data_IF_039874566899
#
_entry.id   IF_039874566899
#
_cell.length_a   1.000
_cell.length_b   1.000
_cell.length_c   1.000
_cell.angle_alpha   90.00
_cell.angle_beta   90.00
_cell.angle_gamma   90.00
#
_symmetry.space_group_name_H-M   'P 1'
#
loop_
_entity.id
_entity.type
_entity.pdbx_description
1 polymer ?
#
# COMPACT_ATOMS: atom_id res chain seq x y z
N UNK A 1 -13.58 -31.80 -1.97
CA UNK A 1 -12.28 -30.90 -1.47
C UNK A 1 -12.63 -29.72 -0.48
N UNK A 2 -11.84 -29.51 0.66
CA UNK A 2 -11.76 -28.74 1.20
C UNK A 2 -11.40 -27.14 0.58
N UNK A 3 -11.91 -26.08 1.51
CA UNK A 3 -11.38 -24.59 0.93
C UNK A 3 -9.83 -24.72 1.13
N UNK A 4 -9.43 -25.19 2.32
CA UNK A 4 -8.19 -25.08 2.41
C UNK A 4 -7.42 -25.83 1.18
N UNK A 5 -7.76 -27.15 1.02
CA UNK A 5 -6.54 -27.45 0.21
C UNK A 5 -6.84 -26.80 -1.11
N UNK A 6 -7.87 -25.98 -1.48
CA UNK A 6 -8.16 -25.45 -3.14
C UNK A 6 -7.23 -24.12 -3.01
N UNK A 7 -7.01 -23.82 -1.43
CA UNK A 7 -6.31 -22.72 -1.28
C UNK A 7 -4.82 -23.01 -1.71
N UNK A 8 -4.42 -24.00 -1.15
CA UNK A 8 -3.06 -24.51 -1.28
C UNK A 8 -2.49 -25.46 -2.47
N UNK A 9 -3.49 -25.47 -2.92
CA UNK A 9 -3.33 -25.89 -4.45
C UNK A 9 -3.19 -24.98 -5.67
N UNK A 10 -3.81 -23.81 -5.77
CA UNK A 10 -4.40 -22.54 -6.29
C UNK A 10 -2.82 -22.07 -5.86
N UNK A 11 -1.92 -21.39 -4.75
CA UNK A 11 -0.91 -21.37 -4.51
C UNK A 11 0.65 -21.86 -5.21
N UNK A 12 0.47 -23.30 -4.68
CA UNK A 12 0.91 -24.04 -5.46
C UNK A 12 1.57 -24.10 -7.25
N UNK A 13 0.33 -24.12 -7.72
CA UNK A 13 -0.07 -23.84 -9.25
C UNK A 13 0.98 -22.52 -9.91
N UNK A 14 0.17 -21.42 -8.88
CA UNK A 14 0.49 -20.43 -8.80
C UNK A 14 2.41 -19.95 -8.78
N UNK A 15 2.83 -20.34 -8.17
CA UNK A 15 4.16 -20.79 -7.89
C UNK A 15 5.51 -21.48 -9.20
N UNK A 16 4.67 -22.76 -9.19
CA UNK A 16 4.80 -23.68 -10.33
C UNK A 16 5.38 -22.54 -11.66
N UNK A 17 3.93 -21.46 -12.00
CA UNK A 17 4.06 -20.99 -13.09
C UNK A 17 4.87 -19.84 -13.12
N UNK A 18 5.47 -19.28 -11.61
CA UNK A 18 6.27 -17.95 -11.69
C UNK A 18 7.71 -18.42 -11.94
N UNK A 19 7.86 -19.66 -11.77
CA UNK A 19 8.81 -20.86 -11.93
C UNK A 19 8.97 -21.20 -13.79
N UNK A 20 7.76 -21.28 -14.61
CA UNK A 20 8.27 -21.46 -15.79
C UNK A 20 8.95 -20.29 -16.83
N UNK A 21 10.00 -20.50 -17.52
CA UNK A 21 10.17 -19.34 -18.27
C UNK A 21 9.45 -19.06 -19.77
N UNK A 22 7.94 -19.83 -19.63
CA UNK A 22 7.08 -19.18 -20.99
C UNK A 22 6.68 -18.11 -19.77
N UNK A 23 6.50 -16.97 -20.88
CA UNK A 23 6.11 -15.36 -19.89
C UNK A 23 4.71 -15.24 -19.97
N UNK A 24 3.62 -16.37 -20.83
CA UNK A 24 2.46 -16.31 -20.59
C UNK A 24 1.84 -16.76 -18.94
N UNK A 25 2.74 -17.86 -18.76
CA UNK A 25 2.49 -18.25 -17.00
C UNK A 25 2.31 -17.10 -16.20
N UNK A 26 3.12 -16.14 -16.31
CA UNK A 26 3.07 -14.78 -15.30
C UNK A 26 1.60 -14.73 -15.14
N UNK A 27 0.55 -14.49 -16.28
CA UNK A 27 -0.90 -14.16 -15.82
C UNK A 27 -1.42 -15.19 -15.38
N UNK A 28 -1.48 -16.59 -14.81
CA UNK A 28 -1.95 -17.46 -14.30
C UNK A 28 -1.24 -17.66 -13.01
N UNK A 29 0.55 -17.50 -12.99
CA UNK A 29 0.76 -17.31 -11.41
C UNK A 29 0.04 -15.40 -10.51
N UNK A 30 -0.14 -14.75 -11.35
CA UNK A 30 -1.08 -13.73 -10.23
C UNK A 30 -2.21 -14.37 -9.85
N UNK A 31 -3.09 -15.07 -11.10
CA UNK A 31 -4.46 -15.01 -10.79
C UNK A 31 -4.34 -16.28 -9.75
N UNK A 32 -3.97 -17.37 -9.80
CA UNK A 32 -3.54 -18.46 -8.89
C UNK A 32 -2.97 -18.26 -7.89
N UNK A 33 -1.82 -17.37 -7.65
CA UNK A 33 -1.35 -16.84 -5.91
C UNK A 33 -2.82 -16.08 -5.33
N UNK A 34 -3.24 -14.83 -6.17
CA UNK A 34 -4.05 -14.37 -5.61
C UNK A 34 -5.45 -14.48 -5.20
N UNK A 35 -5.92 -15.91 -6.01
CA UNK A 35 -7.19 -16.87 -5.63
C UNK A 35 -7.07 -17.77 -4.50
N UNK A 36 -5.31 -17.75 -3.88
CA UNK A 36 -5.23 -18.75 -3.36
C UNK A 36 -5.04 -18.09 -1.86
N UNK A 37 -4.55 -17.17 -1.77
CA UNK A 37 -4.79 -15.94 -0.83
C UNK A 37 -6.22 -15.70 -0.33
N UNK A 38 -7.10 -15.60 -1.19
CA UNK A 38 -8.63 -15.39 -0.78
C UNK A 38 -9.56 -16.23 -0.69
N UNK A 39 -9.11 -17.74 -0.71
CA UNK A 39 -9.27 -18.82 -0.34
C UNK A 39 -8.87 -19.39 1.11
N UNK A 40 -7.81 -18.92 1.54
CA UNK A 40 -6.92 -18.87 2.87
C UNK A 40 -8.29 -17.58 3.77
N UNK A 41 -8.17 -16.57 3.42
CA UNK A 41 -9.02 -15.52 4.10
C UNK A 41 -10.50 -16.41 4.10
N UNK A 42 -11.46 -17.04 3.28
CA UNK A 42 -12.60 -17.71 3.05
C UNK A 42 -12.50 -19.08 4.23
N UNK A 43 -11.51 -19.66 4.46
CA UNK A 43 -11.14 -20.53 4.92
C UNK A 43 -11.88 -20.34 6.27
N UNK A 44 -10.53 -19.22 6.73
CA UNK A 44 -10.89 -18.49 8.09
C UNK A 44 -12.17 -18.23 8.14
N UNK A 45 -12.60 -17.67 7.11
CA UNK A 45 -14.42 -17.56 7.65
C UNK A 45 -15.07 -18.25 8.06
N UNK A 46 -14.75 -19.66 7.38
CA UNK A 46 -15.95 -20.70 7.31
C UNK A 46 -15.65 -21.56 8.59
N UNK A 47 -13.86 -21.32 9.51
CA UNK A 47 -14.30 -21.97 10.97
C UNK A 47 -14.98 -21.18 11.35
N UNK A 48 -14.94 -19.76 11.46
CA UNK A 48 -16.02 -19.07 11.97
C UNK A 48 -17.54 -19.34 12.45
N UNK A 49 -17.70 -19.58 11.21
CA UNK A 49 -19.45 -19.89 10.54
C UNK A 49 -20.00 -21.22 11.56
N UNK A 50 -20.89 -20.32 12.15
CA UNK A 50 -21.61 -21.78 13.20
C UNK A 50 -22.08 -22.88 12.55
N UNK A 51 -22.19 -23.82 12.95
CA UNK A 51 -22.59 -25.14 12.66
C UNK A 51 -23.92 -25.36 12.15
N UNK A 52 -24.16 -25.49 11.06
CA UNK A 52 -25.73 -25.59 10.84
C UNK A 52 -26.30 -23.99 9.66
N UNK A 53 -24.94 -23.28 9.99
CA UNK A 53 -25.57 -22.03 9.84
C UNK A 53 -25.24 -21.81 8.10
N UNK A 54 -25.01 -23.08 7.48
CA UNK A 54 -24.50 -22.95 5.89
C UNK A 54 -23.54 -21.82 5.19
N UNK A 55 -22.33 -21.85 6.11
CA UNK A 55 -21.24 -20.92 6.42
C UNK A 55 -21.56 -19.70 5.56
N UNK A 56 -22.41 -19.07 6.60
CA UNK A 56 -22.96 -17.57 6.49
C UNK A 56 -22.05 -16.64 6.19
N UNK A 57 -20.44 -16.55 7.01
CA UNK A 57 -19.87 -16.47 7.13
C UNK A 57 -18.87 -15.76 5.62
N UNK A 58 -19.01 -16.86 4.52
CA UNK A 58 -18.51 -16.78 3.74
C UNK A 58 -19.42 -16.58 2.04
N UNK A 59 -20.71 -16.97 2.81
CA UNK A 59 -21.54 -16.24 1.92
C UNK A 59 -21.75 -15.03 1.16
N UNK A 60 -22.16 -14.71 0.05
CA UNK A 60 -22.97 -12.82 -0.45
C UNK A 60 -24.07 -12.91 0.12
N UNK A 61 -24.40 -13.65 0.34
CA UNK A 61 -25.67 -13.46 0.75
C UNK A 61 -26.47 -14.12 2.02
N UNK A 62 -26.87 -13.46 3.33
CA UNK A 62 -27.00 -13.96 4.36
C UNK A 62 -29.00 -13.86 4.80
N UNK A 63 -29.64 -15.27 4.96
CA UNK A 63 -31.33 -14.51 5.64
C UNK A 63 -30.91 -14.99 7.05
N UNK A 64 -31.91 -14.15 7.38
CA UNK A 64 -32.48 -14.84 8.77
C UNK A 64 -33.64 -15.94 8.64
N UNK A 65 -33.61 -16.97 9.28
CA UNK A 65 -34.13 -18.04 9.54
C UNK A 65 -34.42 -18.24 10.81
N UNK A 66 -36.01 -19.05 11.60
CA UNK A 66 -36.03 -19.23 12.60
C UNK A 66 -35.62 -20.51 13.02
N UNK A 67 -34.52 -21.12 14.11
CA UNK A 67 -34.13 -22.69 14.38
C UNK A 67 -35.46 -23.37 14.93
N UNK A 68 -35.33 -24.18 15.62
CA UNK A 68 -36.27 -25.59 16.10
C UNK A 68 -37.02 -25.16 17.09
N UNK A 69 -36.09 -24.19 17.75
CA UNK A 69 -36.73 -23.35 19.35
C UNK A 69 -37.20 -21.73 18.86
N UNK A 70 -37.45 -21.32 18.21
CA UNK A 70 -37.69 -20.23 17.73
C UNK A 70 -36.86 -19.26 17.77
N UNK A 71 -35.37 -19.65 17.63
CA UNK A 71 -34.33 -17.91 17.80
C UNK A 71 -33.98 -18.02 16.01
N UNK A 72 -33.87 -16.69 16.32
CA UNK A 72 -32.90 -16.11 15.19
C UNK A 72 -31.56 -16.44 14.58
N UNK A 73 -31.53 -17.20 13.46
CA UNK A 73 -30.06 -17.55 12.99
C UNK A 73 -29.73 -16.88 11.77
N UNK A 74 -28.79 -16.78 11.43
CA UNK A 74 -28.64 -16.51 10.38
C UNK A 74 -27.71 -17.33 9.29
N UNK A 75 -28.57 -17.65 8.33
CA UNK A 75 -27.89 -18.97 7.55
C UNK A 75 -27.66 -18.23 5.89
N UNK A 76 -26.33 -18.67 5.27
CA UNK A 76 -25.63 -18.49 3.99
C UNK A 76 -26.78 -18.78 3.09
N UNK A 77 -27.36 -17.97 1.93
CA UNK A 77 -27.79 -18.38 0.92
C UNK A 77 -27.50 -18.75 -0.95
N UNK A 78 -27.24 -19.80 -1.26
CA UNK A 78 -26.94 -19.48 -2.95
C UNK A 78 -25.90 -20.21 -3.12
N UNK A 79 -24.87 -19.91 -4.05
CA UNK A 79 -23.61 -20.46 -4.21
C UNK A 79 -22.58 -19.35 -4.12
N UNK A 80 -22.93 -17.63 -4.52
CA UNK A 80 -21.88 -16.92 -4.53
C UNK A 80 -21.27 -16.47 -3.23
N UNK A 81 -20.29 -16.45 -3.29
CA UNK A 81 -19.46 -16.18 -1.94
C UNK A 81 -18.83 -14.48 -1.82
N UNK A 82 -18.22 -14.40 -0.79
CA UNK A 82 -17.92 -12.57 -0.50
C UNK A 82 -16.10 -12.35 -1.60
N UNK A 83 -16.76 -11.40 -2.13
CA UNK A 83 -15.46 -11.00 -2.71
C UNK A 83 -14.65 -10.68 -1.91
N UNK A 84 -13.67 -9.57 -2.33
CA UNK A 84 -12.22 -8.88 -1.40
C UNK A 84 -12.51 -7.87 -0.41
N UNK A 85 -13.84 -6.79 -0.65
CA UNK A 85 -14.65 -6.08 -0.21
C UNK A 85 -15.42 -6.42 0.87
N UNK A 86 -16.08 -7.69 0.65
CA UNK A 86 -17.00 -8.38 1.49
C UNK A 86 -16.09 -9.10 2.72
N UNK A 87 -15.02 -9.64 2.40
CA UNK A 87 -14.31 -10.11 3.23
C UNK A 87 -13.26 -9.44 4.13
N UNK A 88 -13.16 -7.96 3.69
CA UNK A 88 -12.37 -7.14 4.66
C UNK A 88 -13.37 -6.55 5.49
N UNK A 89 -14.76 -6.43 5.11
CA UNK A 89 -16.03 -5.67 5.79
C UNK A 89 -16.16 -6.57 6.94
N UNK A 90 -15.97 -7.98 6.77
CA UNK A 90 -15.83 -9.59 7.56
C UNK A 90 -14.88 -9.80 8.73
N UNK A 91 -13.53 -9.26 8.16
CA UNK A 91 -12.50 -9.32 8.90
C UNK A 91 -12.28 -8.05 10.13
N UNK A 92 -12.76 -7.00 9.64
CA UNK A 92 -12.91 -5.72 10.55
C UNK A 92 -13.95 -5.95 11.65
N UNK A 93 -14.98 -6.22 10.99
CA UNK A 93 -15.75 -6.82 12.30
C UNK A 93 -15.58 -7.75 13.37
N UNK A 94 -14.31 -8.50 13.11
CA UNK A 94 -14.44 -9.74 13.64
C UNK A 94 -12.97 -9.69 13.98
N UNK A 95 -12.32 -8.44 13.94
CA UNK A 95 -10.76 -7.98 14.70
C UNK A 95 -10.01 -8.98 13.84
N UNK A 96 -10.05 -9.16 12.75
CA UNK A 96 -9.19 -9.83 12.10
C UNK A 96 -7.95 -9.07 11.15
N UNK A 97 -6.91 -9.10 11.62
CA UNK A 97 -6.10 -7.80 11.29
C UNK A 97 -4.99 -8.69 10.07
N UNK A 98 -5.31 -7.99 9.00
CA UNK A 98 -4.77 -8.22 7.68
C UNK A 98 -3.60 -6.94 6.86
N UNK A 99 -2.52 -6.72 6.57
CA UNK A 99 -2.11 -6.07 5.96
C UNK A 99 -2.68 -5.84 4.43
N UNK A 100 -4.26 -4.98 4.45
CA UNK A 100 -4.82 -4.59 3.23
C UNK A 100 -3.60 -4.05 2.12
N UNK A 101 -3.12 -2.95 2.59
CA UNK A 101 -2.52 -2.30 1.51
C UNK A 101 -1.57 -2.97 0.87
N UNK A 102 -0.66 -4.40 1.18
CA UNK A 102 -0.34 -5.00 0.48
C UNK A 102 -1.64 -5.87 -0.51
N UNK A 103 -2.70 -6.24 0.18
CA UNK A 103 -3.56 -7.01 -0.88
C UNK A 103 -4.28 -6.27 -1.84
N UNK A 104 -4.50 -5.01 -1.96
CA UNK A 104 -4.79 -3.97 -2.86
C UNK A 104 -4.10 -3.65 -3.30
N UNK A 105 -2.92 -3.59 -3.30
CA UNK A 105 -1.39 -3.75 -4.43
C UNK A 105 -1.49 -5.08 -5.33
N UNK A 106 -1.59 -6.15 -4.38
CA UNK A 106 -1.37 -7.39 -5.51
C UNK A 106 -2.99 -7.66 -6.19
N UNK A 107 -4.17 -6.94 -5.45
CA UNK A 107 -5.27 -6.77 -6.71
C UNK A 107 -5.34 -5.64 -7.72
N UNK A 108 -4.95 -4.66 -7.57
CA UNK A 108 -4.79 -3.82 -8.65
C UNK A 108 -3.67 -4.72 -9.26
N UNK A 109 -2.30 -4.81 -9.73
CA UNK A 109 -1.39 -5.19 -10.36
C UNK A 109 -2.48 -6.40 -10.95
N UNK A 110 -2.93 -7.54 -10.66
CA UNK A 110 -4.00 -8.73 -10.78
C UNK A 110 -5.05 -7.96 -12.11
N UNK A 111 -5.72 -6.75 -11.59
CA UNK A 111 -6.46 -6.40 -12.37
C UNK A 111 -5.69 -5.53 -13.96
N UNK A 112 -4.98 -4.93 -13.76
CA UNK A 112 -4.30 -4.28 -15.04
C UNK A 112 -3.62 -5.14 -15.63
N UNK A 113 -3.39 -6.33 -15.02
CA UNK A 113 -2.98 -7.89 -16.00
C UNK A 113 -4.25 -8.56 -16.57
N UNK A 114 -5.15 -8.31 -16.19
CA UNK A 114 -6.51 -8.85 -16.68
C UNK A 114 -6.90 -8.07 -18.06
N UNK A 115 -7.12 -6.74 -17.55
CA UNK A 115 -7.88 -5.66 -18.59
C UNK A 115 -6.79 -5.06 -19.25
N UNK A 116 -5.18 -4.83 -19.09
CA UNK A 116 -4.17 -4.29 -20.07
C UNK A 116 -3.52 -4.79 -20.20
N UNK A 117 -3.32 -5.70 -20.87
CA UNK A 117 -2.13 -6.85 -21.09
C UNK A 117 -0.92 -6.03 -21.71
N UNK A 118 0.03 -5.61 -20.56
CA UNK A 118 1.59 -4.28 -20.59
C UNK A 118 2.58 -6.11 -20.74
N UNK A 119 3.54 -5.27 -21.25
CA UNK A 119 4.97 -5.86 -20.90
C UNK A 119 5.35 -5.90 -19.46
N UNK A 120 4.84 -6.87 -18.85
CA UNK A 120 5.24 -7.23 -17.31
C UNK A 120 6.38 -7.59 -17.66
N UNK A 121 7.26 -6.77 -16.90
CA UNK A 121 8.75 -6.95 -16.38
C UNK A 121 8.71 -8.11 -14.96
N UNK A 122 9.65 -9.04 -15.42
CA UNK A 122 9.61 -10.19 -14.44
C UNK A 122 9.74 -9.70 -12.94
N UNK A 123 10.71 -8.53 -12.84
CA UNK A 123 10.90 -7.95 -11.51
C UNK A 123 9.73 -7.41 -10.63
N UNK A 124 9.00 -7.07 -11.41
CA UNK A 124 7.19 -6.57 -10.94
C UNK A 124 6.75 -7.64 -10.17
N UNK A 125 6.54 -9.01 -11.29
CA UNK A 125 5.92 -10.15 -10.61
C UNK A 125 6.74 -10.57 -9.51
N UNK A 126 8.61 -10.60 -8.89
CA UNK A 126 8.75 -10.91 -8.26
C UNK A 126 8.44 -9.89 -6.68
N UNK A 127 7.78 -8.50 -6.91
CA UNK A 127 7.15 -7.62 -6.35
C UNK A 127 6.01 -7.92 -5.73
N UNK A 128 5.29 -8.99 -6.30
CA UNK A 128 3.85 -9.08 -6.24
C UNK A 128 3.96 -10.44 -5.89
N UNK A 129 5.00 -11.67 -5.64
CA UNK A 129 5.21 -12.75 -5.02
C UNK A 129 5.88 -12.84 -3.71
N UNK A 130 6.65 -11.65 -3.66
CA UNK A 130 7.39 -11.46 -1.93
C UNK A 130 5.91 -10.43 -0.98
N UNK A 131 5.45 -9.64 -1.23
CA UNK A 131 4.20 -8.97 -1.34
C UNK A 131 3.00 -10.36 -0.63
N UNK A 132 3.00 -11.19 -1.51
CA UNK A 132 2.29 -12.60 -1.04
C UNK A 132 3.13 -13.61 -0.15
N UNK A 133 4.28 -13.72 -0.19
CA UNK A 133 4.78 -14.48 0.92
C UNK A 133 4.80 -14.08 2.39
N UNK A 134 4.84 -12.17 2.39
CA UNK A 134 4.36 -12.27 3.59
C UNK A 134 2.71 -12.44 4.30
N UNK A 135 2.08 -11.81 3.62
CA UNK A 135 0.37 -12.06 3.76
C UNK A 135 0.71 -13.60 3.74
N UNK A 136 0.75 -14.59 3.17
CA UNK A 136 0.75 -16.58 3.39
C UNK A 136 1.29 -16.22 4.76
N UNK A 137 2.27 -16.15 4.98
CA UNK A 137 3.39 -16.83 6.19
C UNK A 137 2.58 -15.82 7.53
N UNK A 138 2.60 -14.70 6.89
CA UNK A 138 1.81 -14.20 8.84
C UNK A 138 0.46 -14.52 8.98
N UNK A 139 -0.59 -14.85 7.63
CA UNK A 139 -1.88 -15.12 7.97
C UNK A 139 -2.13 -16.46 8.43
N UNK A 140 -1.36 -17.53 7.54
CA UNK A 140 -1.06 -19.08 8.13
C UNK A 140 -1.05 -18.97 9.70
N UNK A 141 0.01 -18.51 9.81
CA UNK A 141 0.61 -18.53 11.68
C UNK A 141 -0.24 -17.87 12.31
N UNK A 142 -0.66 -16.91 11.59
CA UNK A 142 -1.17 -15.48 12.85
C UNK A 142 -2.96 -16.38 13.47
N UNK A 143 -3.83 -16.77 12.11
CA UNK A 143 -5.15 -16.64 11.89
C UNK A 143 -5.57 -18.26 12.03
N UNK A 144 -4.69 -18.95 10.96
CA UNK A 144 -4.59 -20.54 11.49
C UNK A 144 -4.22 -21.32 11.93
N UNK A 145 -3.40 -20.81 13.02
CA UNK A 145 -2.40 -21.67 13.50
C UNK A 145 -2.10 -22.93 13.28
N UNK A 146 -1.37 -22.54 12.14
CA UNK A 146 -0.36 -23.86 10.97
C UNK A 146 0.52 -23.33 10.66
N UNK A 147 1.71 -24.05 10.58
CA UNK A 147 3.15 -24.20 9.85
C UNK A 147 2.92 -23.90 8.13
N UNK A 148 3.06 -22.72 8.00
CA UNK A 148 2.89 -22.41 6.31
C UNK A 148 3.96 -23.08 5.30
N UNK A 149 5.05 -23.79 5.62
CA UNK A 149 5.62 -24.58 5.10
C UNK A 149 5.30 -25.96 4.81
N UNK A 150 4.41 -26.47 6.42
CA UNK A 150 4.02 -27.63 6.52
C UNK A 150 2.75 -27.82 5.31
N UNK A 151 2.06 -26.79 5.19
CA UNK A 151 0.50 -26.50 4.16
C UNK A 151 1.20 -26.66 3.30
N UNK A 152 1.93 -25.71 2.41
CA UNK A 152 2.09 -25.43 1.33
C UNK A 152 3.42 -26.73 0.51
N UNK A 153 3.83 -27.42 0.99
CA UNK A 153 5.37 -28.26 1.25
C UNK A 153 6.23 -27.43 0.47
N UNK A 154 7.46 -28.29 0.44
CA UNK A 154 8.62 -27.91 0.69
C UNK A 154 9.19 -27.14 -0.78
N UNK A 155 8.36 -27.35 -1.81
CA UNK A 155 8.82 -26.74 -3.29
C UNK A 155 8.64 -25.52 -3.12
N UNK A 156 6.81 -25.25 -2.93
CA UNK A 156 6.29 -24.05 -2.40
C UNK A 156 6.72 -23.14 -1.78
N UNK A 157 7.33 -23.65 -0.86
CA UNK A 157 7.83 -22.50 0.11
C UNK A 157 9.30 -22.26 -0.04
N UNK A 158 10.11 -22.99 -0.61
CA UNK A 158 11.34 -22.95 -0.87
C UNK A 158 11.23 -21.60 -2.20
N UNK A 159 10.75 -21.66 -3.03
CA UNK A 159 10.45 -20.50 -4.16
C UNK A 159 9.77 -19.31 -3.47
N UNK A 160 8.96 -19.22 -2.59
CA UNK A 160 8.36 -18.30 -1.86
C UNK A 160 9.77 -17.48 -0.95
N UNK A 161 10.36 -18.00 -0.41
CA UNK A 161 11.75 -17.68 0.40
C UNK A 161 12.54 -17.25 -0.32
N UNK A 162 13.32 -17.62 -1.43
CA UNK A 162 14.11 -17.24 -2.74
C UNK A 162 13.61 -15.95 -3.04
N UNK A 163 12.26 -16.05 -3.58
CA UNK A 163 12.01 -14.63 -4.22
C UNK A 163 11.88 -13.50 -2.60
N UNK A 164 11.55 -13.52 -2.23
CA UNK A 164 11.37 -12.92 -0.77
C UNK A 164 12.87 -12.34 -0.30
N UNK A 165 13.82 -13.40 -0.04
CA UNK A 165 15.36 -12.82 -0.09
C UNK A 165 15.70 -11.43 -0.79
N UNK A 166 15.99 -12.39 -2.19
CA UNK A 166 16.02 -11.31 -3.20
C UNK A 166 15.53 -10.02 -3.57
N UNK A 167 13.97 -10.18 -2.98
CA UNK A 167 13.62 -8.70 -3.11
C UNK A 167 13.88 -8.15 -2.34
N UNK A 168 14.09 -8.63 -1.02
CA UNK A 168 14.44 -7.87 0.51
C UNK A 168 15.88 -6.87 -0.18
N UNK A 169 16.77 -7.68 -0.45
CA UNK A 169 18.34 -7.35 -0.88
C UNK A 169 17.70 -6.16 -1.30
N UNK A 170 17.42 -6.38 -2.31
CA UNK A 170 17.73 -5.26 -3.68
C UNK A 170 16.39 -4.24 -3.11
N UNK A 171 15.68 -4.61 -2.17
CA UNK A 171 15.12 -3.31 -1.39
C UNK A 171 16.05 -1.97 -1.20
N UNK A 172 16.86 -3.13 0.21
CA UNK A 172 17.71 -2.75 1.04
C UNK A 172 19.33 -1.85 0.32
N UNK A 173 19.11 -2.41 -0.99
CA UNK A 173 20.10 -1.83 -1.61
C UNK A 173 19.70 -0.47 -1.91
N UNK A 174 18.17 -0.38 -2.65
CA UNK A 174 17.41 0.43 -3.03
C UNK A 174 17.62 2.13 -2.07
N UNK A 175 17.00 1.31 -0.91
CA UNK A 175 17.07 2.30 0.51
C UNK A 175 18.49 3.19 0.79
N UNK A 176 19.67 2.08 0.73
CA UNK A 176 20.91 3.03 1.14
C UNK A 176 21.60 3.27 0.17
N UNK A 177 20.60 3.34 -1.53
CA UNK A 177 21.25 4.33 -2.55
C UNK A 177 20.28 6.00 -2.13
N UNK A 178 18.90 5.56 -1.59
CA UNK A 178 18.37 6.94 -0.92
C UNK A 178 19.39 7.82 -0.06
N UNK A 179 19.74 6.97 0.63
CA UNK A 179 20.48 7.65 2.19
C UNK A 179 21.64 8.37 1.93
N UNK A 180 22.32 8.00 0.71
CA UNK A 180 23.31 8.85 0.46
C UNK A 180 23.16 9.86 -0.40
N UNK A 181 21.79 10.31 -0.50
CA UNK A 181 21.34 11.70 -1.00
C UNK A 181 21.18 12.88 0.40
N UNK A 182 21.77 13.75 -0.06
CA UNK A 182 21.87 14.92 0.44
C UNK A 182 20.27 15.50 0.56
N UNK A 183 18.97 15.36 1.60
CA UNK A 183 17.52 15.81 1.16
C UNK A 183 17.35 17.00 2.16
N UNK A 184 16.52 17.66 1.47
CA UNK A 184 15.99 18.70 2.75
C UNK A 184 15.79 18.36 4.44
N UNK A 185 15.35 18.05 4.37
CA UNK A 185 14.70 16.93 5.47
C UNK A 185 14.47 15.35 6.02
N UNK A 186 14.32 14.57 7.36
CA UNK A 186 14.47 13.14 7.26
C UNK A 186 13.26 13.12 6.82
N UNK A 187 12.09 13.87 7.28
CA UNK A 187 10.82 13.00 6.39
C UNK A 187 10.50 12.86 4.81
N UNK A 188 11.53 13.83 4.53
CA UNK A 188 11.30 13.90 2.72
C UNK A 188 11.94 12.24 2.27
N UNK A 189 13.20 12.14 3.22
CA UNK A 189 13.47 10.55 2.70
C UNK A 189 12.75 9.45 3.00
N UNK A 190 12.17 9.49 4.17
CA UNK A 190 11.15 8.50 4.55
C UNK A 190 10.37 8.94 4.19
N UNK A 191 9.72 9.65 3.50
CA UNK A 191 8.42 8.98 2.10
C UNK A 191 9.12 8.80 1.19
N UNK A 192 10.25 8.80 0.20
CA UNK A 192 10.94 8.47 -0.48
C UNK A 192 11.06 6.81 0.00
N UNK A 193 11.85 6.48 1.12
CA UNK A 193 11.68 4.89 0.84
C UNK A 193 11.01 4.14 1.36
N UNK A 194 9.91 4.75 1.60
CA UNK A 194 8.18 4.00 1.80
C UNK A 194 7.19 4.41 0.57
N UNK A 195 7.96 4.92 -0.17
CA UNK A 195 7.51 4.84 -1.40
C UNK A 195 7.02 3.87 -2.56
N UNK A 196 6.27 3.57 -3.04
CA UNK A 196 5.74 2.56 -3.94
C UNK A 196 5.15 3.28 -5.18
N UNK A 197 6.13 2.64 -6.55
CA UNK A 197 5.25 2.98 -7.70
C UNK A 197 4.17 3.09 -8.22
N UNK A 198 3.60 4.43 -8.69
CA UNK A 198 2.09 4.65 -9.06
C UNK A 198 1.89 3.70 -10.24
N UNK A 199 3.16 3.32 -10.94
CA UNK A 199 3.19 2.39 -12.17
C UNK A 199 2.67 1.22 -11.59
N UNK A 200 3.53 0.24 -10.81
CA UNK A 200 3.43 -1.16 -10.30
C UNK A 200 3.49 -1.46 -9.19
N UNK A 201 3.45 -1.00 -8.28
CA UNK A 201 3.62 -0.72 -6.75
C UNK A 201 4.54 -1.17 -6.42
N UNK A 202 5.49 -1.33 -6.83
CA UNK A 202 7.03 -1.92 -6.13
C UNK A 202 7.68 -0.56 -5.62
N UNK A 203 8.21 -0.75 -4.15
CA UNK A 203 9.40 -0.52 -3.82
C UNK A 203 10.31 -0.71 -4.09
N UNK A 204 11.10 -0.77 -5.58
CA UNK A 204 12.35 -0.70 -5.64
C UNK A 204 12.35 0.65 -6.28
N UNK A 205 12.77 1.64 -5.82
CA UNK A 205 13.38 2.65 -6.28
C UNK A 205 14.83 3.40 -6.04
N UNK A 206 15.30 3.98 -7.02
CA UNK A 206 16.59 4.15 -6.88
C UNK A 206 16.94 5.28 -7.47
N UNK A 207 18.00 6.06 -6.78
CA UNK A 207 18.57 7.41 -7.51
C UNK A 207 19.60 7.03 -9.16
N UNK A 208 19.56 7.71 -9.97
CA UNK A 208 20.00 7.73 -11.02
C UNK A 208 21.72 7.76 -10.69
N UNK A 209 22.12 8.64 -9.70
CA UNK A 209 23.22 8.86 -8.84
C UNK A 209 22.90 9.10 -7.50
N UNK A 210 24.68 8.95 -6.75
CA UNK A 210 24.60 8.94 -5.56
C UNK A 210 25.83 10.01 -4.61
N UNK A 211 25.28 10.53 -3.78
CA UNK A 211 26.32 11.06 -3.05
C UNK A 211 26.39 12.58 -2.99
N UNK A 212 24.82 13.23 -3.75
CA UNK A 212 24.63 14.36 -3.98
C UNK A 212 23.14 15.06 -3.77
N UNK A 213 23.12 16.06 -4.11
CA UNK A 213 21.79 16.56 -3.83
C UNK A 213 20.86 15.70 -4.12
N UNK A 214 19.62 15.27 -3.66
CA UNK A 214 18.16 15.13 -3.71
C UNK A 214 17.62 15.43 -5.12
N UNK A 215 17.49 16.92 -5.28
CA UNK A 215 17.36 17.58 -6.43
C UNK A 215 17.81 17.20 -7.67
N UNK A 216 19.30 16.91 -7.70
CA UNK A 216 19.84 16.88 -8.79
C UNK A 216 19.85 15.10 -9.71
N UNK A 217 19.24 14.54 -8.96
CA UNK A 217 19.34 12.86 -9.66
C UNK A 217 17.70 12.52 -10.22
N UNK A 218 17.60 12.24 -11.59
CA UNK A 218 16.33 11.47 -11.45
C UNK A 218 16.40 10.21 -10.14
N UNK A 219 14.94 10.00 -10.75
CA UNK A 219 14.57 8.46 -9.62
C UNK A 219 14.09 7.29 -11.10
N UNK A 220 14.32 5.49 -10.61
CA UNK A 220 13.94 4.70 -11.24
C UNK A 220 13.43 3.71 -10.64
N UNK A 221 12.49 3.69 -10.72
CA UNK A 221 12.02 2.10 -10.58
C UNK A 221 12.42 0.81 -11.18
N UNK A 222 13.41 0.01 -10.64
CA UNK A 222 14.22 -0.89 -11.20
C UNK A 222 12.85 -2.46 -11.42
N UNK A 223 12.16 -2.32 -11.28
CA UNK A 223 10.89 -3.22 -11.61
C UNK A 223 10.11 -2.78 -12.68
N UNK A 224 9.36 -1.48 -13.37
CA UNK A 224 8.74 -1.73 -14.26
C UNK A 224 9.40 -0.15 -15.18
N UNK A 225 10.58 0.16 -14.45
CA UNK A 225 11.78 0.87 -15.10
C UNK A 225 10.96 2.66 -15.41
N UNK A 226 10.01 2.89 -14.87
CA UNK A 226 9.64 4.43 -14.73
C UNK A 226 10.49 4.89 -14.32
N UNK A 227 11.41 6.46 -14.77
CA UNK A 227 11.90 7.27 -14.34
C UNK A 227 11.25 8.82 -14.01
N UNK A 228 11.36 9.34 -12.81
CA UNK A 228 10.67 10.46 -12.65
C UNK A 228 11.71 11.85 -12.28
N UNK A 229 11.90 13.01 -12.54
CA UNK A 229 12.36 13.97 -12.18
C UNK A 229 12.29 13.73 -10.41
N UNK A 230 13.31 15.30 -9.64
CA UNK A 230 13.14 14.81 -8.32
C UNK A 230 11.44 15.83 -7.95
N UNK A 231 10.64 16.39 -8.72
CA UNK A 231 9.80 17.05 -8.29
C UNK A 231 8.29 16.40 -8.80
N UNK A 232 8.52 15.74 -9.57
CA UNK A 232 7.39 14.54 -9.85
C UNK A 232 7.81 13.07 -8.44
N UNK A 233 8.89 13.09 -8.32
CA UNK A 233 9.15 11.66 -7.29
C UNK A 233 8.65 12.69 -5.98
N UNK A 234 9.11 13.83 -5.60
CA UNK A 234 8.51 14.30 -4.07
C UNK A 234 7.12 14.57 -4.05
N UNK A 235 6.56 15.05 -5.17
CA UNK A 235 5.12 15.32 -4.83
C UNK A 235 4.45 14.00 -5.03
N UNK A 236 4.46 12.88 -5.43
CA UNK A 236 3.69 11.65 -5.53
C UNK A 236 4.66 11.40 -3.96
N UNK A 237 5.78 10.95 -3.45
CA UNK A 237 6.05 10.28 -2.55
C UNK A 237 5.26 11.01 -0.71
N UNK A 238 5.62 12.32 -1.32
CA UNK A 238 5.38 12.94 0.09
C UNK A 238 3.92 13.03 0.50
N UNK A 239 2.94 13.90 -0.68
CA UNK A 239 1.60 13.16 -0.85
C UNK A 239 0.99 11.98 -0.40
N UNK A 240 1.91 10.51 -0.46
CA UNK A 240 1.32 9.15 -0.29
C UNK A 240 1.44 9.33 1.34
N UNK A 241 2.44 9.63 1.65
CA UNK A 241 3.41 9.48 3.25
C UNK A 241 2.49 10.16 3.98
N UNK A 242 2.00 11.49 3.43
CA UNK A 242 1.11 12.40 4.53
C UNK A 242 -0.29 12.28 4.58
N UNK A 243 -0.37 11.34 3.75
CA UNK A 243 -2.18 11.39 3.44
C UNK A 243 -3.48 10.85 4.42
N UNK A 244 -2.46 9.96 5.20
CA UNK A 244 -3.61 9.71 6.34
C UNK A 244 -3.45 10.57 7.14
N UNK A 245 -2.17 11.23 7.18
CA UNK A 245 -2.52 12.67 8.38
C UNK A 245 -3.10 13.83 7.80
N UNK A 246 -2.97 13.88 6.52
CA UNK A 246 -4.36 14.88 5.82
C UNK A 246 -5.50 14.75 6.26
N UNK A 247 -5.80 13.21 6.05
CA UNK A 247 -7.55 12.81 5.99
C UNK A 247 -7.28 13.13 7.41
N UNK A 248 -6.91 12.62 8.30
CA UNK A 248 -6.85 12.93 9.99
C UNK A 248 -7.36 14.68 9.95
N UNK A 249 -6.70 15.44 9.60
CA UNK A 249 -7.14 16.52 9.82
C UNK A 249 -8.15 17.07 9.08
N UNK A 250 -8.59 16.83 7.85
CA UNK A 250 -9.40 17.23 7.60
C UNK A 250 -11.18 16.55 8.27
N UNK A 251 -10.93 15.25 9.16
CA UNK A 251 -12.38 14.62 9.77
C UNK A 251 -12.41 14.83 10.89
N UNK A 252 -11.25 14.93 11.57
CA UNK A 252 -10.96 15.53 13.36
C UNK A 252 -10.47 16.83 13.18
N UNK A 253 -10.65 17.79 12.46
CA UNK A 253 -10.00 18.87 12.50
C UNK A 253 -8.61 19.14 13.26
N UNK A 254 -7.79 19.81 12.80
CA UNK A 254 -6.63 20.47 12.76
C UNK A 254 -6.26 21.15 11.50
N UNK A 255 -4.61 21.64 11.58
CA UNK A 255 -3.86 22.02 10.82
C UNK A 255 -3.37 20.77 9.78
N UNK A 256 -3.61 20.97 8.53
CA UNK A 256 -2.73 20.26 7.90
C UNK A 256 -1.27 20.04 7.43
N UNK A 257 -1.05 19.18 7.49
CA UNK A 257 0.34 18.49 7.94
C UNK A 257 1.07 18.60 6.24
N UNK A 258 0.57 19.75 5.60
CA UNK A 258 1.19 20.13 4.17
C UNK A 258 0.27 21.63 3.92
N UNK A 259 1.39 22.12 3.21
CA UNK A 259 0.76 23.11 2.40
C UNK A 259 1.79 23.51 1.15
N UNK A 260 1.03 24.89 0.42
CA UNK A 260 1.64 24.94 -0.61
C UNK A 260 3.36 26.20 -0.52
N UNK A 261 4.28 25.58 -0.98
CA UNK A 261 5.06 26.64 -0.62
C UNK A 261 4.80 27.93 -0.98
N UNK A 262 5.24 29.01 -0.36
CA UNK A 262 5.31 30.84 -0.83
C UNK A 262 6.46 30.79 -1.80
N UNK A 263 7.68 30.29 -2.20
CA UNK A 263 8.65 30.65 -3.04
C UNK A 263 8.04 29.91 -4.31
N UNK A 264 8.30 28.11 -4.33
CA UNK A 264 7.77 27.42 -5.66
C UNK A 264 6.80 26.83 -5.60
N UNK A 265 5.48 27.02 -4.85
CA UNK A 265 4.06 26.83 -5.11
C UNK A 265 4.46 25.16 -4.90
N UNK A 266 5.77 24.78 -4.73
CA UNK A 266 5.85 22.83 -4.01
C UNK A 266 5.47 22.43 -2.59
N UNK A 267 5.43 21.56 -2.39
CA UNK A 267 5.11 20.69 -0.81
C UNK A 267 5.79 21.32 -0.36
N UNK A 268 5.28 22.17 1.02
CA UNK A 268 5.34 22.73 2.13
C UNK A 268 5.41 21.41 3.02
N UNK A 269 6.53 21.10 3.96
CA UNK A 269 6.14 20.54 5.12
C UNK A 269 6.07 21.68 6.07
N UNK A 270 4.78 21.70 6.76
CA UNK A 270 4.31 23.01 7.69
C UNK A 270 4.73 22.39 9.38
N UNK A 271 4.92 21.13 10.04
CA UNK A 271 5.41 21.21 11.00
C UNK A 271 6.90 21.39 10.99
N UNK A 272 7.44 20.93 10.21
CA UNK A 272 9.39 20.92 9.57
C UNK A 272 9.73 22.21 9.49
N UNK A 273 8.72 23.03 9.00
CA UNK A 273 9.11 24.59 8.53
C UNK A 273 9.77 24.46 6.96
N UNK A 274 9.48 23.46 6.23
CA UNK A 274 10.75 23.55 5.28
C UNK A 274 10.13 22.64 4.43
N UNK A 275 10.38 23.76 2.53
CA UNK A 275 9.63 22.92 1.65
C UNK A 275 10.48 21.73 1.13
N UNK A 276 9.43 20.43 0.98
CA UNK A 276 10.21 19.13 0.39
C UNK A 276 10.83 19.72 -1.14
N UNK A 277 10.52 20.65 -1.94
CA UNK A 277 10.59 20.88 -3.63
C UNK A 277 12.06 21.63 -3.58
N UNK A 278 12.44 22.77 -2.86
CA UNK A 278 13.22 23.96 -2.96
C UNK A 278 13.60 24.15 -1.61
N UNK A 279 13.70 23.26 -0.46
CA UNK A 279 14.36 23.74 0.59
C UNK A 279 13.86 25.09 1.69
N UNK A 280 13.01 26.01 0.47
CA UNK A 280 12.86 27.59 1.10
C UNK A 280 12.21 27.16 2.40
N UNK A 281 12.78 27.53 3.74
CA UNK A 281 12.35 27.73 4.94
C UNK A 281 11.73 29.05 5.12
N UNK A 282 10.08 28.64 6.13
CA UNK A 282 9.63 30.22 6.53
C UNK A 282 9.50 30.13 8.24
N UNK A 283 9.20 31.11 8.66
CA UNK A 283 9.10 31.49 9.90
C UNK A 283 7.52 31.78 10.42
N UNK A 284 6.57 31.06 10.77
CA UNK A 284 5.34 30.60 10.60
C UNK A 284 5.00 32.14 11.90
N UNK A 285 5.61 33.36 11.89
CA UNK A 285 5.30 34.15 12.69
C UNK A 285 4.85 35.83 11.55
N UNK A 286 3.92 36.40 11.44
CA UNK A 286 3.30 37.20 10.88
C UNK A 286 4.29 38.42 11.54
N UNK A 287 5.05 39.15 10.66
CA UNK A 287 5.69 40.30 11.17
C UNK A 287 5.29 41.71 11.90
N UNK A 288 3.88 41.55 11.12
CA UNK A 288 3.32 43.09 11.36
C UNK A 288 2.78 42.26 12.88
N UNK A 289 1.98 41.03 13.21
CA UNK A 289 1.30 41.33 14.11
C UNK A 289 1.23 40.37 15.37
N UNK A 290 2.72 39.64 14.99
CA UNK A 290 3.09 38.66 15.40
C UNK A 290 2.23 36.86 16.04
N UNK A 291 1.12 37.26 14.92
CA UNK A 291 0.15 35.72 15.14
C UNK A 291 1.13 34.87 14.07
N UNK A 292 0.41 33.59 14.86
CA UNK A 292 0.93 32.08 13.99
C UNK A 292 0.07 32.58 12.31
N UNK A 293 0.94 32.40 11.29
CA UNK A 293 0.58 32.33 9.81
C UNK A 293 0.16 30.76 10.01
N UNK A 294 -0.95 30.45 9.79
CA UNK A 294 -1.79 28.88 9.02
C UNK A 294 -1.11 28.33 8.10
N UNK A 295 -1.08 26.98 8.27
CA UNK A 295 -0.74 26.45 6.63
C UNK A 295 -1.44 27.14 5.23
N UNK A 296 -2.95 27.47 5.73
CA UNK A 296 -3.78 27.66 4.37
C UNK A 296 -3.30 29.39 4.25
N UNK A 297 -2.71 30.27 5.03
CA UNK A 297 -2.12 31.41 5.27
C UNK A 297 -0.58 31.56 4.20
N UNK A 298 -0.09 30.13 4.39
CA UNK A 298 1.85 30.32 3.99
C UNK A 298 1.73 31.36 3.12
N UNK A 299 0.97 31.59 1.99
CA UNK A 299 1.41 31.96 0.51
C UNK A 299 1.38 33.60 0.61
N UNK A 300 0.65 33.96 1.99
CA UNK A 300 0.87 35.55 2.27
C UNK A 300 2.34 36.15 3.11
N UNK A 301 3.31 34.82 3.44
CA UNK A 301 4.01 34.76 3.93
C UNK A 301 5.06 36.32 3.33
N UNK A 302 5.51 36.99 4.33
CA UNK A 302 5.80 37.14 5.99
C UNK A 302 4.48 37.38 6.41
N UNK A 303 3.49 37.96 6.04
CA UNK A 303 2.10 38.36 6.55
C UNK A 303 1.43 36.95 6.95
N UNK A 304 0.43 37.70 7.83
CA UNK A 304 -0.37 36.61 8.08
C UNK A 304 -2.16 36.88 7.04
N UNK A 305 -2.70 36.49 6.54
CA UNK A 305 -3.82 36.45 5.53
C UNK A 305 -4.61 38.15 6.05
N UNK A 306 -4.76 38.06 7.29
CA UNK A 306 -5.04 39.78 7.39
C UNK A 306 -4.57 40.55 7.62
N UNK A 307 -3.33 41.01 7.81
CA UNK A 307 -2.38 41.72 7.70
C UNK A 307 -1.79 41.93 6.08
N UNK A 308 -1.97 41.21 5.49
CA UNK A 308 -1.22 41.03 3.94
C UNK A 308 -2.66 41.65 3.18
N UNK A 309 -3.68 41.54 3.64
CA UNK A 309 -5.17 42.19 2.84
C UNK A 309 -5.42 43.68 3.29
N UNK A 310 -4.79 44.03 4.98
CA UNK A 310 -4.62 45.26 4.57
C UNK A 310 -3.64 46.24 4.31
N UNK A 311 -2.72 45.67 4.01
CA UNK A 311 -1.47 46.27 3.28
C UNK A 311 -1.68 46.03 1.89
N UNK A 312 -2.76 45.30 1.38
CA UNK A 312 -2.88 45.18 -0.42
C UNK A 312 -3.86 46.37 -0.42
N UNK A 313 -4.36 47.20 0.20
CA UNK A 313 -5.77 48.09 0.34
C UNK A 313 -4.74 49.85 0.68
N UNK A 314 -3.99 49.83 1.11
CA UNK A 314 -3.10 50.93 1.46
C UNK A 314 -2.05 51.30 -0.12
N UNK A 315 -2.01 50.57 -0.83
CA UNK A 315 -1.13 50.59 -2.22
C UNK A 315 -2.40 51.58 -3.16
#
# INVERSE_FOLDING_TARGET
>A
MSILKNAIDSIAVGLEDYSSPDQRRVISCTRNVFAGILLLFKHKLSLLSSPGTDEALIKQRVLPVLDESANLEWKGKGSKTVDVQGIRERFESLNIDVDWKRIDKINSFRNDIEHYFSNLKHEAIRSLISDSFVIINEFIRKHLNEDPKKLLGDAAWAVLIEVNEVYEKEKAECVAALESLEFFDDEVLSAFERYSCSECGSGLITPSARGIEATSTDYKCKSCGRTLPYEEMVSEAVTDYFGPDVYLSQTDGGNSPLADCPECGGIYLYAQGICASCGHTAEHKCQRCFSTIMPEELFAEPFCGYCAHILSKDD
#
